data_IF_543375029501
#
_entry.id   IF_543375029501
#
_cell.length_a   1.000
_cell.length_b   1.000
_cell.length_c   1.000
_cell.angle_alpha   90.00
_cell.angle_beta   90.00
_cell.angle_gamma   90.00
#
_symmetry.space_group_name_H-M   'P 1'
#
loop_
_entity.id
_entity.type
_entity.pdbx_description
1 polymer ?
#
# COMPACT_ATOMS: atom_id res chain seq x y z
N UNK A 1 -7.44 -1.22 -5.07
CA UNK A 1 -6.56 -1.37 -5.89
C UNK A 1 -5.71 -1.21 -4.98
N UNK A 2 -5.74 -1.21 -2.93
CA UNK A 2 -4.26 -0.92 -2.81
C UNK A 2 -4.01 -2.14 -2.56
N UNK A 3 -4.71 -4.16 -2.45
CA UNK A 3 -3.77 -5.03 -2.68
C UNK A 3 -2.96 -5.20 -4.08
N UNK A 4 -3.34 -4.77 -4.90
CA UNK A 4 -3.07 -5.23 -6.16
C UNK A 4 -1.70 -4.44 -6.46
N UNK A 5 -2.14 -3.49 -6.14
CA UNK A 5 -0.87 -2.31 -6.20
C UNK A 5 0.50 -2.91 -5.22
N UNK A 6 0.11 -3.62 -4.30
CA UNK A 6 1.46 -4.00 -3.31
C UNK A 6 1.56 -5.84 -3.49
N UNK A 7 0.94 -6.19 -4.89
CA UNK A 7 0.89 -7.46 -5.68
C UNK A 7 1.85 -7.10 -7.05
N UNK A 8 1.61 -6.21 -7.39
CA UNK A 8 2.30 -5.95 -8.86
C UNK A 8 3.46 -5.28 -8.44
N UNK A 9 3.19 -4.24 -7.88
CA UNK A 9 4.56 -3.29 -7.47
C UNK A 9 6.21 -3.92 -7.59
N UNK A 10 5.93 -4.81 -6.38
CA UNK A 10 7.08 -5.45 -6.36
C UNK A 10 7.62 -6.67 -6.88
N UNK A 11 7.10 -6.64 -7.57
CA UNK A 11 7.35 -7.67 -8.77
C UNK A 11 7.84 -7.45 -9.97
N UNK A 12 7.67 -5.81 -10.17
CA UNK A 12 8.19 -5.36 -11.46
C UNK A 12 8.88 -4.24 -11.13
N UNK A 13 10.26 -4.34 -10.41
CA UNK A 13 10.74 -2.88 -9.87
C UNK A 13 11.39 -2.02 -11.19
N UNK A 14 11.14 -2.55 -12.48
CA UNK A 14 12.10 -2.66 -13.30
C UNK A 14 10.73 -1.60 -13.96
N UNK A 15 9.38 -1.72 -13.39
CA UNK A 15 8.14 -0.36 -13.98
C UNK A 15 7.85 0.61 -12.75
N UNK A 16 7.65 0.00 -11.70
CA UNK A 16 6.97 0.26 -10.93
C UNK A 16 8.54 1.03 -9.78
N UNK A 17 8.68 2.56 -10.06
CA UNK A 17 9.28 2.75 -8.93
C UNK A 17 8.79 3.14 -7.10
N UNK A 18 7.66 3.29 -7.29
CA UNK A 18 7.01 4.05 -6.63
C UNK A 18 5.57 3.41 -6.44
N UNK A 19 5.20 3.07 -4.84
CA UNK A 19 3.61 2.19 -4.81
C UNK A 19 2.91 3.13 -3.77
N UNK A 20 1.68 3.58 -4.26
CA UNK A 20 0.54 4.43 -3.67
C UNK A 20 -0.35 3.85 -3.14
N UNK A 21 -0.37 2.63 -2.15
CA UNK A 21 -1.90 1.27 -2.00
C UNK A 21 -2.66 2.41 -0.73
N UNK A 22 -3.68 2.33 -1.02
CA UNK A 22 -4.82 3.10 0.07
C UNK A 22 -5.57 1.50 0.71
N UNK A 23 -6.16 1.53 1.87
CA UNK A 23 -6.45 -0.31 2.15
C UNK A 23 -6.69 -1.24 1.79
N UNK A 24 -5.26 -1.82 1.78
CA UNK A 24 -5.09 -2.53 0.89
C UNK A 24 -5.11 -3.96 2.42
N UNK A 25 -5.55 -4.94 1.23
CA UNK A 25 -5.72 -6.21 2.24
C UNK A 25 -4.40 -7.44 2.67
N UNK A 26 -4.22 -7.15 3.64
CA UNK A 26 -2.90 -8.36 4.16
C UNK A 26 -2.83 -9.55 3.21
N UNK A 27 -4.64 -10.23 3.28
CA UNK A 27 -4.77 -11.92 2.84
C UNK A 27 -5.69 -11.05 2.12
N UNK A 28 -5.95 -11.16 0.75
CA UNK A 28 -6.85 -11.06 -0.30
C UNK A 28 -7.57 -12.25 -0.64
N UNK A 29 -8.64 -11.70 -0.54
CA UNK A 29 -9.87 -12.56 -0.44
C UNK A 29 -11.10 -12.67 -1.04
N UNK A 30 -11.93 -13.44 -1.90
CA UNK A 30 -13.33 -13.22 -2.10
C UNK A 30 -14.24 -14.06 -1.44
N UNK A 31 -14.29 -13.44 0.55
CA UNK A 31 -15.14 -14.17 1.65
C UNK A 31 -14.37 -14.54 2.67
N UNK A 32 -13.71 -16.00 2.17
CA UNK A 32 -12.83 -16.24 2.99
C UNK A 32 -11.55 -16.49 2.10
N UNK A 33 -10.06 -16.83 3.12
CA UNK A 33 -9.16 -17.60 2.43
C UNK A 33 -9.32 -18.97 2.25
N UNK A 34 -10.22 -19.80 2.61
CA UNK A 34 -9.82 -20.91 2.21
C UNK A 34 -10.85 -21.35 0.71
N UNK A 35 -11.79 -20.85 0.66
CA UNK A 35 -12.95 -20.78 -0.50
C UNK A 35 -11.93 -19.95 -1.58
N UNK A 36 -10.97 -18.99 -1.36
CA UNK A 36 -10.08 -18.35 -2.48
C UNK A 36 -9.16 -19.43 -2.62
N UNK A 37 -8.60 -20.27 -1.84
CA UNK A 37 -7.55 -21.26 -2.31
C UNK A 37 -8.18 -22.43 -3.22
N UNK A 38 -9.70 -22.69 -2.44
CA UNK A 38 -10.05 -23.60 -3.32
C UNK A 38 -10.71 -23.44 -4.50
N UNK A 39 -11.27 -22.25 -5.00
CA UNK A 39 -11.68 -21.99 -6.26
C UNK A 39 -11.03 -21.07 -7.26
N UNK A 40 -9.56 -20.69 -6.74
CA UNK A 40 -8.59 -20.09 -7.64
C UNK A 40 -7.59 -20.49 -8.24
N UNK A 41 -6.79 -21.06 -6.78
CA UNK A 41 -5.80 -21.61 -6.71
C UNK A 41 -5.61 -23.30 -6.80
N UNK A 42 -6.38 -23.90 -7.22
CA UNK A 42 -7.04 -25.45 -7.31
C UNK A 42 -6.66 -25.98 -6.22
N UNK A 43 -7.08 -25.44 -4.74
CA UNK A 43 -6.56 -25.95 -3.45
C UNK A 43 -5.42 -25.55 -3.45
N UNK A 44 -4.50 -24.98 -3.98
CA UNK A 44 -2.81 -24.70 -3.49
C UNK A 44 -2.85 -23.76 -2.72
N UNK A 45 -1.98 -24.05 -1.56
CA UNK A 45 -2.22 -22.71 -0.51
C UNK A 45 -0.89 -22.50 -0.76
N UNK A 46 -0.01 -22.73 -0.84
CA UNK A 46 1.48 -22.51 -1.38
C UNK A 46 1.60 -21.47 -3.12
N UNK A 47 0.85 -21.43 -4.12
CA UNK A 47 0.65 -20.58 -4.91
C UNK A 47 -0.30 -19.30 -4.42
N UNK A 48 -1.68 -19.54 -3.25
CA UNK A 48 -2.34 -18.69 -2.83
C UNK A 48 -0.92 -18.26 -2.19
N UNK A 49 -0.52 -18.42 -0.67
CA UNK A 49 0.49 -18.13 -0.07
C UNK A 49 1.86 -16.83 -0.96
N UNK A 50 2.37 -16.91 -1.78
CA UNK A 50 3.31 -16.37 -3.23
C UNK A 50 2.72 -15.04 -3.82
N UNK A 51 1.05 -15.18 -3.25
CA UNK A 51 0.06 -13.77 -3.69
C UNK A 51 -0.08 -12.69 -2.92
N UNK A 52 0.05 -13.35 -1.66
CA UNK A 52 0.06 -12.68 -0.02
C UNK A 52 1.33 -11.43 -0.05
N UNK A 53 0.85 -10.05 0.01
CA UNK A 53 1.74 -8.83 -0.24
C UNK A 53 3.30 -8.62 0.67
N UNK A 54 3.06 -8.93 1.90
CA UNK A 54 4.10 -9.25 2.22
C UNK A 54 5.01 -10.42 2.06
N UNK A 55 4.54 -11.49 1.58
CA UNK A 55 5.53 -12.71 0.48
C UNK A 55 6.48 -12.09 -0.50
N UNK A 56 4.98 -11.22 -1.78
CA UNK A 56 5.37 -11.02 -2.90
C UNK A 56 6.72 -9.64 -2.37
N UNK A 57 6.69 -9.04 -0.90
CA UNK A 57 7.52 -7.58 -0.89
C UNK A 57 8.88 -8.63 -0.50
N UNK A 58 8.86 -10.13 0.32
CA UNK A 58 10.21 -10.20 0.66
C UNK A 58 10.27 -10.86 -0.29
N UNK A 59 9.77 -11.73 -1.21
CA UNK A 59 10.71 -12.39 -2.39
C UNK A 59 11.18 -11.67 -3.83
N UNK A 60 10.69 -10.39 -3.80
CA UNK A 60 10.76 -9.65 -4.97
C UNK A 60 10.94 -8.32 -5.08
N UNK A 61 10.58 -7.91 -3.58
CA UNK A 61 11.07 -6.10 -3.55
C UNK A 61 12.46 -5.79 -3.51
N UNK A 62 12.39 -4.94 -3.96
CA UNK A 62 13.91 -4.16 -4.48
C UNK A 62 13.83 -2.90 -3.34
N UNK A 63 15.33 -1.97 -2.80
CA UNK A 63 15.70 -1.01 -1.89
C UNK A 63 15.31 0.02 -2.88
N UNK A 64 15.84 -0.35 -4.34
CA UNK A 64 14.97 0.61 -5.54
C UNK A 64 13.99 1.36 -5.77
N UNK A 65 12.87 0.66 -5.00
CA UNK A 65 11.61 1.17 -5.12
C UNK A 65 11.04 1.69 -3.82
N UNK A 66 9.86 2.37 -3.58
CA UNK A 66 9.32 3.82 -2.38
C UNK A 66 7.82 2.66 -2.53
N UNK A 67 7.23 3.30 -0.80
CA UNK A 67 6.18 2.58 -0.46
C UNK A 67 5.67 4.09 0.08
N UNK A 68 4.54 4.31 -0.79
CA UNK A 68 3.90 5.77 0.38
C UNK A 68 2.30 4.52 0.68
N UNK A 69 2.02 4.41 1.45
CA UNK A 69 0.93 3.66 1.91
C UNK A 69 -0.07 4.24 3.30
N UNK A 70 -1.29 4.49 2.71
CA UNK A 70 -2.28 4.96 3.69
C UNK A 70 -3.52 4.24 4.18
N UNK A 71 -4.06 4.21 5.40
CA UNK A 71 -5.03 4.08 5.52
C UNK A 71 -6.04 4.85 6.39
N UNK A 72 -7.90 4.92 6.34
CA UNK A 72 -8.75 5.43 7.39
C UNK A 72 -8.47 4.95 8.62
N UNK A 73 -8.44 6.36 9.75
CA UNK A 73 -8.36 6.30 10.97
C UNK A 73 -9.29 4.88 12.10
N UNK A 74 -10.66 5.11 10.64
CA UNK A 74 -11.60 4.57 11.69
C UNK A 74 -11.72 2.93 11.02
N UNK A 75 -10.70 2.81 9.86
CA UNK A 75 -10.50 1.07 9.78
C UNK A 75 -9.18 0.76 10.19
N UNK A 76 -9.68 -0.04 11.41
CA UNK A 76 -8.53 -0.65 12.06
C UNK A 76 -8.00 -1.47 11.59
N UNK A 77 -8.42 -2.40 10.77
CA UNK A 77 -8.21 -3.52 9.52
C UNK A 77 -6.74 -3.38 9.02
N UNK A 78 -7.55 -2.13 7.98
CA UNK A 78 -6.54 -1.41 7.21
C UNK A 78 -5.10 -0.81 7.55
N UNK A 79 -5.29 0.06 8.71
CA UNK A 79 -4.10 0.36 9.53
C UNK A 79 -3.10 -1.03 9.83
N UNK A 80 -4.09 -1.50 10.67
CA UNK A 80 -2.51 -3.22 10.77
C UNK A 80 -2.34 -3.95 9.44
N UNK A 81 -2.58 -4.07 8.40
CA UNK A 81 -2.55 -4.24 7.03
C UNK A 81 -1.42 -3.59 6.72
N UNK A 82 -1.56 -2.03 6.55
CA UNK A 82 -0.76 -1.37 6.13
C UNK A 82 0.63 -1.29 7.18
N UNK A 83 0.50 -1.16 8.68
CA UNK A 83 2.07 -1.33 9.24
C UNK A 83 2.55 -2.95 8.37
N UNK A 84 1.83 -3.95 8.50
CA UNK A 84 3.01 -5.27 8.17
C UNK A 84 3.12 -5.33 6.88
N UNK A 85 2.73 -4.57 6.02
CA UNK A 85 3.24 -4.30 4.72
C UNK A 85 4.00 -3.17 4.69
N UNK A 86 3.97 -2.39 5.09
CA UNK A 86 5.43 -1.17 5.57
C UNK A 86 6.42 -1.82 6.33
N UNK A 87 6.43 -2.99 7.20
CA UNK A 87 7.45 -3.47 7.80
C UNK A 87 7.93 -4.30 6.83
N UNK A 88 7.92 -5.40 5.58
CA UNK A 88 7.91 -5.98 5.42
C UNK A 88 9.01 -5.35 4.09
N UNK A 89 8.17 -3.94 3.65
CA UNK A 89 8.59 -2.98 2.85
C UNK A 89 10.60 -2.58 3.20
N UNK A 90 10.02 -1.94 4.82
CA UNK A 90 11.32 -1.81 5.06
C UNK A 90 12.34 -2.95 5.45
N UNK A 91 12.27 -3.91 5.31
CA UNK A 91 13.28 -5.47 5.60
C UNK A 91 14.16 -5.48 4.10
N UNK A 92 13.11 -4.98 3.23
CA UNK A 92 13.86 -5.38 2.05
C UNK A 92 14.51 -3.82 1.83
N UNK A 93 14.97 -2.94 2.54
CA UNK A 93 15.38 -1.63 2.38
C UNK A 93 14.64 -0.67 1.40
N UNK A 94 13.54 -0.86 0.91
CA UNK A 94 12.65 0.36 0.86
C UNK A 94 12.56 1.70 1.43
N UNK A 95 12.40 2.77 0.43
CA UNK A 95 11.75 4.04 1.89
C UNK A 95 10.02 3.53 1.80
N UNK A 96 9.93 4.73 3.06
CA UNK A 96 8.35 3.62 3.03
C UNK A 96 8.17 4.78 4.34
N UNK A 97 6.72 5.03 3.61
CA UNK A 97 5.95 6.11 4.30
C UNK A 97 4.60 5.74 4.92
N UNK A 98 4.40 6.11 5.78
CA UNK A 98 3.08 5.85 5.93
C UNK A 98 1.95 6.64 6.88
N UNK A 99 0.52 6.81 6.21
CA UNK A 99 -0.50 7.70 6.50
C UNK A 99 -1.52 7.10 6.92
N UNK A 100 -2.29 7.60 8.22
CA UNK A 100 -3.42 7.71 8.72
C UNK A 100 -4.47 8.76 8.39
N UNK A 101 -5.46 8.48 7.94
CA UNK A 101 -5.75 9.89 7.28
C UNK A 101 -7.27 10.22 8.53
N UNK A 102 -7.11 10.91 9.29
CA UNK A 102 -8.30 11.23 10.29
C UNK A 102 -9.61 10.95 9.96
N UNK A 103 -10.19 11.09 10.89
CA UNK A 103 -12.07 11.15 10.89
C UNK A 103 -12.77 10.29 9.41
N UNK A 104 -11.92 9.29 8.91
CA UNK A 104 -12.13 8.17 7.52
C UNK A 104 -12.27 6.87 7.77
N UNK A 105 -12.64 6.10 7.01
CA UNK A 105 -13.03 4.35 7.45
C UNK A 105 -12.18 3.97 5.59
N UNK A 106 -12.38 3.07 5.67
CA UNK A 106 -12.33 2.62 4.23
C UNK A 106 -13.38 3.18 3.23
N UNK A 107 -13.12 4.37 3.06
CA UNK A 107 -13.59 4.93 1.87
C UNK A 107 -13.31 5.87 0.93
N UNK A 108 -13.88 6.90 -0.11
CA UNK A 108 -12.93 7.48 -0.86
C UNK A 108 -12.30 9.03 -0.27
N UNK A 109 -13.06 9.12 0.67
CA UNK A 109 -12.03 10.39 1.53
C UNK A 109 -10.75 10.49 1.81
N UNK A 110 -10.73 9.15 2.52
CA UNK A 110 -9.27 8.36 3.03
C UNK A 110 -8.10 8.11 1.49
N UNK A 111 -8.54 7.64 0.23
CA UNK A 111 -8.47 7.62 -1.08
C UNK A 111 -8.24 8.73 -1.66
N UNK A 112 -8.80 9.78 -1.73
CA UNK A 112 -8.37 11.49 -1.93
C UNK A 112 -7.51 11.81 -1.05
N UNK A 113 -7.64 11.60 0.25
CA UNK A 113 -6.42 12.21 0.89
C UNK A 113 -5.20 11.56 0.83
N UNK A 114 -4.81 9.99 1.02
CA UNK A 114 -3.24 9.96 0.99
C UNK A 114 -2.91 10.02 -0.56
N UNK A 115 -3.73 10.28 -1.69
CA UNK A 115 -3.27 9.88 -3.16
C UNK A 115 -2.49 11.63 -2.98
N UNK A 116 -3.21 12.60 -2.67
CA UNK A 116 -2.65 14.01 -2.54
C UNK A 116 -1.64 13.98 -1.75
N UNK A 117 -1.47 13.31 -1.05
CA UNK A 117 -0.24 13.39 0.23
C UNK A 117 0.68 12.34 -0.73
N UNK A 118 0.13 11.50 -1.19
CA UNK A 118 1.47 10.63 -1.76
C UNK A 118 1.65 11.34 -3.20
N UNK A 119 1.32 11.77 -3.98
CA UNK A 119 1.42 12.96 -5.36
C UNK A 119 2.54 13.99 -4.82
N UNK A 120 2.36 14.70 -3.66
CA UNK A 120 3.13 15.79 -3.54
C UNK A 120 4.70 15.05 -3.07
N UNK A 121 4.76 13.98 -2.26
CA UNK A 121 5.61 12.87 -2.07
C UNK A 121 6.56 12.39 -3.37
N UNK A 122 5.49 11.71 -4.26
CA UNK A 122 6.13 11.28 -5.28
C UNK A 122 6.86 12.55 -6.30
N UNK A 123 5.90 13.58 -6.38
CA UNK A 123 7.01 15.09 -6.84
C UNK A 123 7.82 15.43 -6.88
N UNK A 124 8.13 15.16 -4.94
CA UNK A 124 9.72 15.68 -4.45
C UNK A 124 10.77 14.99 -4.49
N UNK A 125 10.22 13.33 -4.61
CA UNK A 125 11.12 12.67 -4.54
C UNK A 125 11.63 12.31 -5.88
N UNK A 126 11.06 12.76 -7.29
CA UNK A 126 11.06 12.45 -8.66
C UNK A 126 11.70 14.00 -9.00
N UNK A 127 11.21 14.55 -8.57
CA UNK A 127 11.83 16.30 -8.62
C UNK A 127 10.70 16.74 -9.64
N UNK A 128 9.58 16.19 -10.08
CA UNK A 128 8.93 16.60 -10.33
C UNK A 128 8.18 17.98 -10.10
N UNK A 129 8.72 18.38 -9.14
CA UNK A 129 8.17 19.55 -7.89
C UNK A 129 7.34 19.17 -7.25
N UNK A 130 6.82 20.58 -6.43
CA UNK A 130 5.42 20.56 -5.11
C UNK A 130 4.20 20.41 -6.20
N UNK A 131 3.11 19.17 -5.51
CA UNK A 131 2.17 19.95 -6.27
C UNK A 131 1.32 21.40 -5.40
N UNK A 132 0.14 21.69 -6.65
CA UNK A 132 -0.59 23.06 -6.49
C UNK A 132 -1.19 23.19 -5.10
N UNK A 133 -0.67 24.54 -4.47
CA UNK A 133 -1.32 24.77 -2.83
C UNK A 133 -2.93 24.19 -2.92
N UNK A 134 -3.79 24.26 -3.84
CA UNK A 134 -5.08 23.74 -3.64
C UNK A 134 -5.17 22.31 -2.57
N UNK A 135 -4.30 21.80 -2.94
CA UNK A 135 -3.59 20.01 -2.26
C UNK A 135 -2.90 20.16 -0.88
N UNK A 136 -2.10 21.27 -1.16
CA UNK A 136 -1.51 21.34 0.49
C UNK A 136 -2.78 21.43 1.54
N UNK A 137 -3.41 22.36 1.14
CA UNK A 137 -4.58 22.67 2.36
C UNK A 137 -5.73 21.28 2.85
N UNK A 138 -5.50 20.18 2.62
CA UNK A 138 -5.48 19.14 3.15
C UNK A 138 -4.98 18.48 4.52
N UNK A 139 -5.11 19.44 5.43
CA UNK A 139 -4.76 19.75 6.59
C UNK A 139 -5.02 18.42 7.93
N UNK A 140 -5.54 17.24 7.17
CA UNK A 140 -5.74 16.14 8.28
C UNK A 140 -5.41 15.49 7.72
N UNK A 141 -3.77 14.96 7.05
CA UNK A 141 -3.28 13.76 7.28
C UNK A 141 -2.09 14.11 8.51
N UNK A 142 -1.94 12.57 9.09
CA UNK A 142 -0.92 12.23 9.51
C UNK A 142 -0.12 11.65 9.28
N UNK A 143 1.70 11.68 9.38
CA UNK A 143 2.64 11.46 8.56
C UNK A 143 2.80 10.40 9.87
N UNK A 144 2.80 8.90 9.80
CA UNK A 144 3.66 7.91 10.54
C UNK A 144 4.97 8.09 9.81
N UNK A 145 5.84 8.63 10.59
CA UNK A 145 7.34 8.40 10.40
C UNK A 145 7.61 7.19 11.03
#
# INVERSE_FOLDING_TARGET
>A
GGTCTTQLGPRHPELYGAMLPVDGELKPTNGTVAKMVKEYFAGDQSAYDAQVPVNVIAATGSSDQALFSGAGERDKESIHNMRLIAQAARKVGMDVTELVVPDTGHDWHAVQAVWRAGLDWFGERTGLGEMPQPLKDYNQVEVLQ
#
